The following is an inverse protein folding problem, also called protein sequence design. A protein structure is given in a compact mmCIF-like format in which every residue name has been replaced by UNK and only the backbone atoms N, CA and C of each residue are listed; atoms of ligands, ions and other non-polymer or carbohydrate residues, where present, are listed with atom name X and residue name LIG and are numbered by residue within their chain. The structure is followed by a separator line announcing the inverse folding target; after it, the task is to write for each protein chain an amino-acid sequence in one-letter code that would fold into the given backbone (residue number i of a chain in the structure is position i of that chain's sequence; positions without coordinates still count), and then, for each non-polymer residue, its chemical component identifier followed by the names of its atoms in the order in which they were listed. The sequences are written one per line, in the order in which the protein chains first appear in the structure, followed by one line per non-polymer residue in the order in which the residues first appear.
data_IF_351218802807
#
_entry.id   IF_351218802807
#
_cell.length_a   1.000
_cell.length_b   1.000
_cell.length_c   1.000
_cell.angle_alpha   90.00
_cell.angle_beta   90.00
_cell.angle_gamma   90.00
#
_symmetry.space_group_name_H-M   'P 1'
#
loop_
_entity.id
_entity.type
_entity.pdbx_description
1 polymer ?
#
# COMPACT_ATOMS: atom_id res chain seq x y z
N UNK A 1 -15.85 -42.78 -57.81
CA UNK A 1 -17.08 -41.95 -57.23
C UNK A 1 -16.53 -40.75 -57.12
N UNK A 2 -16.58 -39.72 -57.77
CA UNK A 2 -16.08 -38.47 -57.83
C UNK A 2 -17.21 -37.51 -58.08
N UNK A 3 -17.49 -36.75 -57.49
CA UNK A 3 -18.76 -35.14 -57.65
C UNK A 3 -19.90 -35.30 -56.82
N UNK A 4 -19.58 -35.45 -55.71
CA UNK A 4 -20.83 -35.61 -54.86
C UNK A 4 -20.20 -33.99 -53.86
N UNK A 5 -21.73 -33.26 -54.07
CA UNK A 5 -21.55 -31.83 -53.47
C UNK A 5 -21.03 -32.38 -51.55
N UNK A 6 -20.40 -31.04 -51.73
CA UNK A 6 -20.14 -31.64 -49.94
C UNK A 6 -21.29 -30.79 -49.12
N UNK A 7 -21.30 -31.48 -48.09
CA UNK A 7 -22.51 -31.38 -47.25
C UNK A 7 -22.69 -29.94 -46.84
N UNK A 8 -23.70 -28.94 -46.65
CA UNK A 8 -23.58 -27.77 -46.48
C UNK A 8 -22.72 -27.39 -44.88
N UNK A 9 -21.68 -26.28 -44.68
CA UNK A 9 -21.29 -26.39 -43.44
C UNK A 9 -21.71 -24.56 -43.21
N UNK A 10 -22.18 -24.82 -41.86
CA UNK A 10 -22.41 -23.41 -41.73
C UNK A 10 -20.84 -22.71 -41.20
N UNK A 11 -20.87 -20.80 -41.46
CA UNK A 11 -19.41 -20.42 -41.06
C UNK A 11 -19.36 -20.58 -39.50
N UNK A 12 -17.89 -20.54 -39.48
CA UNK A 12 -17.69 -20.52 -37.61
C UNK A 12 -17.75 -19.05 -37.35
N UNK A 13 -18.49 -18.15 -37.90
CA UNK A 13 -18.75 -17.05 -37.30
C UNK A 13 -20.00 -16.69 -37.28
N UNK A 14 -20.92 -17.95 -37.44
CA UNK A 14 -22.52 -17.75 -37.33
C UNK A 14 -23.17 -17.14 -35.83
N UNK A 15 -24.00 -16.29 -36.05
CA UNK A 15 -24.88 -16.39 -34.76
C UNK A 15 -25.60 -17.84 -34.20
N UNK A 16 -24.80 -18.21 -33.16
CA UNK A 16 -25.81 -19.42 -33.16
C UNK A 16 -27.01 -19.36 -32.76
N UNK A 17 -27.52 -18.30 -31.94
CA UNK A 17 -28.55 -18.00 -31.17
C UNK A 17 -29.64 -17.65 -32.51
N UNK A 18 -29.22 -16.95 -33.38
CA UNK A 18 -30.35 -16.56 -34.77
C UNK A 18 -30.62 -17.98 -35.35
N UNK A 19 -29.83 -19.00 -35.56
CA UNK A 19 -30.19 -20.09 -36.38
C UNK A 19 -30.43 -21.34 -35.76
N UNK A 20 -30.59 -21.28 -34.16
CA UNK A 20 -31.05 -21.86 -33.39
C UNK A 20 -30.65 -23.16 -33.29
N UNK A 21 -29.63 -23.27 -33.36
CA UNK A 21 -28.63 -25.01 -33.31
C UNK A 21 -27.14 -24.33 -32.33
N UNK A 22 -27.52 -24.94 -31.12
CA UNK A 22 -26.65 -24.60 -30.16
C UNK A 22 -26.05 -25.53 -29.66
N UNK A 23 -24.76 -26.06 -29.93
CA UNK A 23 -23.98 -27.41 -29.49
C UNK A 23 -24.37 -27.64 -27.84
N UNK A 24 -24.30 -28.90 -27.71
CA UNK A 24 -24.46 -29.39 -26.41
C UNK A 24 -23.26 -28.97 -25.27
N UNK A 25 -22.22 -28.72 -25.68
CA UNK A 25 -21.08 -28.44 -24.80
C UNK A 25 -21.59 -27.06 -24.76
N UNK A 26 -22.18 -25.86 -25.48
CA UNK A 26 -22.48 -25.30 -25.22
C UNK A 26 -23.64 -25.02 -23.92
N UNK A 27 -24.30 -25.21 -24.56
CA UNK A 27 -25.30 -25.64 -23.49
C UNK A 27 -24.83 -26.31 -21.44
N UNK A 28 -23.97 -26.97 -21.73
CA UNK A 28 -23.28 -27.38 -20.47
C UNK A 28 -22.97 -26.50 -19.65
N UNK A 29 -21.74 -25.54 -20.92
CA UNK A 29 -21.30 -24.56 -20.20
C UNK A 29 -22.03 -23.25 -19.76
N UNK A 30 -23.34 -22.84 -20.51
CA UNK A 30 -23.99 -22.27 -20.01
C UNK A 30 -25.06 -22.20 -18.57
N UNK A 31 -25.33 -23.72 -18.51
CA UNK A 31 -25.58 -24.34 -17.42
C UNK A 31 -24.50 -24.22 -16.21
N UNK A 32 -23.39 -24.60 -16.24
CA UNK A 32 -22.28 -24.85 -15.54
C UNK A 32 -21.95 -22.69 -14.69
N UNK A 33 -22.10 -22.21 -15.45
CA UNK A 33 -21.68 -20.72 -15.42
C UNK A 33 -23.38 -20.46 -14.41
N UNK A 34 -24.83 -20.65 -14.89
CA UNK A 34 -25.64 -20.35 -14.04
C UNK A 34 -25.64 -21.17 -12.57
N UNK A 35 -25.20 -22.27 -12.68
CA UNK A 35 -24.84 -23.25 -11.20
C UNK A 35 -24.13 -22.03 -10.30
N UNK A 36 -22.88 -21.51 -11.26
CA UNK A 36 -22.01 -20.76 -10.30
C UNK A 36 -22.49 -19.74 -10.05
N UNK A 37 -23.08 -18.39 -10.65
CA UNK A 37 -23.79 -17.44 -10.77
C UNK A 37 -24.87 -17.57 -9.40
N UNK A 38 -25.57 -18.57 -9.57
CA UNK A 38 -26.78 -18.77 -8.56
C UNK A 38 -26.14 -19.31 -7.07
N UNK A 39 -25.08 -19.83 -6.90
CA UNK A 39 -24.19 -20.26 -5.43
C UNK A 39 -23.77 -18.85 -5.17
N UNK A 40 -23.20 -17.79 -5.38
CA UNK A 40 -22.98 -16.45 -5.30
C UNK A 40 -23.83 -15.73 -5.68
N UNK A 41 -24.38 -15.26 -4.22
CA UNK A 41 -25.42 -14.30 -3.64
C UNK A 41 -24.65 -12.51 -4.29
N UNK A 42 -25.55 -12.01 -4.86
CA UNK A 42 -25.54 -10.93 -5.23
C UNK A 42 -24.92 -10.11 -4.21
N UNK A 43 -23.65 -9.44 -4.34
CA UNK A 43 -22.88 -9.25 -3.42
C UNK A 43 -23.32 -7.77 -3.17
N UNK A 44 -23.40 -7.52 -1.46
CA UNK A 44 -24.15 -6.08 -1.79
C UNK A 44 -23.30 -5.29 -1.91
N UNK A 45 -23.72 -4.36 -2.71
CA UNK A 45 -23.04 -3.37 -3.39
C UNK A 45 -21.79 -3.08 -3.46
N UNK A 46 -21.21 -3.58 -4.83
CA UNK A 46 -19.34 -3.60 -5.27
C UNK A 46 -20.12 -1.96 -6.52
N UNK A 47 -19.85 -1.33 -6.39
CA UNK A 47 -20.09 0.20 -7.40
C UNK A 47 -19.82 -0.29 -9.15
N UNK A 48 -20.22 0.42 -10.13
CA UNK A 48 -20.57 -0.49 -11.19
C UNK A 48 -18.81 -0.21 -11.80
N UNK A 49 -18.27 0.71 -11.15
CA UNK A 49 -17.01 1.31 -11.46
C UNK A 49 -15.98 0.39 -11.35
N UNK A 50 -16.27 -1.30 -10.23
CA UNK A 50 -15.12 -1.84 -10.36
C UNK A 50 -15.29 -3.13 -11.53
N UNK A 51 -16.26 -2.69 -12.61
CA UNK A 51 -16.70 -3.92 -13.70
C UNK A 51 -15.87 -3.79 -14.83
N UNK A 52 -15.24 -2.89 -14.82
CA UNK A 52 -14.41 -2.01 -15.96
C UNK A 52 -12.98 -3.11 -15.96
N UNK A 53 -12.71 -3.65 -15.37
CA UNK A 53 -11.54 -4.79 -15.51
C UNK A 53 -11.68 -5.83 -15.11
N UNK A 54 -12.25 -7.21 -16.06
CA UNK A 54 -12.68 -8.48 -15.87
C UNK A 54 -11.29 -8.93 -15.44
N UNK A 55 -9.61 -8.54 -15.29
CA UNK A 55 -8.95 -9.58 -14.86
C UNK A 55 -9.08 -9.22 -12.91
N UNK A 56 -9.67 -8.10 -12.83
CA UNK A 56 -9.33 -7.93 -11.45
C UNK A 56 -10.46 -8.53 -10.36
N UNK A 57 -11.83 -8.47 -11.15
CA UNK A 57 -12.68 -9.79 -10.48
C UNK A 57 -12.25 -11.21 -10.75
N UNK A 58 -11.43 -11.45 -11.71
CA UNK A 58 -10.90 -13.08 -11.73
C UNK A 58 -9.99 -13.83 -10.46
N UNK A 59 -9.34 -12.25 -10.33
CA UNK A 59 -8.12 -12.49 -9.26
C UNK A 59 -8.94 -12.31 -8.01
N UNK A 60 -9.82 -11.53 -7.77
CA UNK A 60 -10.82 -11.76 -6.21
C UNK A 60 -11.46 -12.71 -6.47
N UNK A 61 -12.03 -13.69 -7.28
CA UNK A 61 -13.00 -14.45 -7.93
C UNK A 61 -12.30 -16.32 -7.10
N UNK A 62 -10.79 -15.59 -7.02
CA UNK A 62 -9.64 -16.95 -6.99
C UNK A 62 -9.48 -17.40 -5.68
N UNK A 63 -9.78 -16.17 -4.58
CA UNK A 63 -9.18 -16.51 -3.53
C UNK A 63 -10.16 -16.72 -2.65
N UNK A 64 -10.17 -17.29 -1.92
CA UNK A 64 -11.08 -18.43 -1.20
C UNK A 64 -12.17 -17.64 -0.29
N UNK A 65 -13.30 -17.93 -0.53
CA UNK A 65 -13.94 -17.00 0.39
C UNK A 65 -13.96 -16.97 1.71
N UNK A 66 -13.44 -18.22 2.39
CA UNK A 66 -12.80 -18.22 3.46
C UNK A 66 -11.70 -16.57 3.88
N UNK A 67 -11.28 -16.91 2.90
CA UNK A 67 -10.20 -15.75 3.25
C UNK A 67 -10.66 -14.48 2.84
N UNK A 68 -12.00 -14.41 2.28
CA UNK A 68 -12.06 -12.95 2.15
C UNK A 68 -12.85 -12.78 3.34
N UNK A 69 -13.40 -13.41 4.02
CA UNK A 69 -14.27 -13.24 5.46
C UNK A 69 -13.02 -13.12 6.64
N UNK A 70 -12.22 -13.83 6.25
CA UNK A 70 -10.92 -13.58 7.52
C UNK A 70 -10.47 -12.53 8.01
N UNK A 71 -10.16 -11.81 5.90
CA UNK A 71 -9.70 -10.75 6.04
C UNK A 71 -10.61 -9.58 6.55
N UNK A 72 -12.06 -9.46 6.37
CA UNK A 72 -12.99 -8.56 6.67
C UNK A 72 -13.06 -8.43 8.44
N UNK A 73 -13.00 -9.73 8.77
CA UNK A 73 -12.86 -9.81 10.53
C UNK A 73 -11.71 -9.56 10.99
N UNK A 74 -10.25 -9.65 10.24
CA UNK A 74 -9.30 -9.12 10.90
C UNK A 74 -9.45 -7.61 10.57
N UNK A 75 -9.72 -6.67 9.51
CA UNK A 75 -9.97 -5.53 9.33
C UNK A 75 -10.49 -4.57 10.30
N UNK A 76 -11.80 -5.63 10.59
CA UNK A 76 -12.67 -5.06 11.80
C UNK A 76 -11.91 -5.33 13.23
N UNK A 77 -11.15 -6.00 13.60
CA UNK A 77 -10.52 -6.19 15.23
C UNK A 77 -9.42 -5.27 14.65
N UNK A 78 -8.69 -4.71 13.50
CA UNK A 78 -7.39 -3.79 13.59
C UNK A 78 -8.00 -2.56 14.21
N UNK A 79 -9.37 -2.19 13.01
CA UNK A 79 -9.83 -0.86 13.51
C UNK A 79 -10.34 -0.81 14.60
N UNK A 80 -10.52 -1.84 15.47
CA UNK A 80 -10.86 -1.65 16.66
C UNK A 80 -9.84 -1.48 18.06
N UNK A 81 -8.82 -1.95 17.08
CA UNK A 81 -7.12 -1.82 18.25
C UNK A 81 -7.01 -0.51 18.29
N UNK A 82 -6.89 -0.17 16.69
CA UNK A 82 -6.45 1.05 16.35
C UNK A 82 -7.66 2.36 17.53
N UNK A 83 -8.43 2.34 17.15
CA UNK A 83 -9.38 2.93 18.00
C UNK A 83 -8.84 3.55 19.61
N UNK A 84 -8.81 1.81 20.17
CA UNK A 84 -8.34 1.40 22.01
C UNK A 84 -7.43 2.90 21.82
N UNK A 85 -6.51 2.25 20.84
CA UNK A 85 -4.86 2.64 21.36
C UNK A 85 -4.77 4.51 21.16
N UNK A 86 -5.41 5.09 19.68
CA UNK A 86 -6.09 6.62 19.81
C UNK A 86 -6.48 7.24 21.35
N UNK A 87 -7.34 6.08 22.00
CA UNK A 87 -8.21 6.61 23.16
C UNK A 87 -7.42 6.68 24.27
N UNK A 88 -6.51 5.46 24.78
CA UNK A 88 -5.17 5.44 25.30
C UNK A 88 -4.44 6.81 25.25
N UNK A 89 -3.48 7.15 23.96
CA UNK A 89 -2.72 8.55 23.97
C UNK A 89 -3.11 9.85 24.36
N UNK A 90 -4.54 9.86 24.43
CA UNK A 90 -5.72 10.98 24.72
C UNK A 90 -5.67 10.87 25.80
N UNK A 91 -6.33 10.14 26.18
CA UNK A 91 -5.92 10.05 27.72
C UNK A 91 -4.65 10.27 28.80
N UNK A 92 -3.28 9.50 28.09
CA UNK A 92 -2.19 10.11 28.32
C UNK A 92 -1.72 11.54 28.30
N UNK A 93 -1.96 11.97 27.42
CA UNK A 93 -1.91 13.29 26.49
C UNK A 93 -2.53 14.38 28.04
N UNK A 94 -3.92 13.88 28.05
CA UNK A 94 -4.74 14.73 29.53
C UNK A 94 -4.33 14.10 30.86
N UNK A 95 -3.78 13.04 30.94
CA UNK A 95 -3.35 12.90 32.27
C UNK A 95 -1.88 13.51 32.67
N UNK A 96 -0.99 13.76 31.43
CA UNK A 96 -0.36 14.38 31.51
C UNK A 96 0.28 16.09 32.10
N UNK A 97 -1.21 16.34 31.64
CA UNK A 97 -1.68 17.66 32.31
C UNK A 97 -2.56 18.01 33.58
N UNK A 98 -3.12 16.38 33.88
CA UNK A 98 -3.49 17.00 35.19
C UNK A 98 -2.22 16.63 36.32
N UNK A 99 -0.81 15.87 36.28
CA UNK A 99 -0.02 15.55 36.85
C UNK A 99 1.06 17.14 37.04
N UNK A 100 0.77 17.92 36.35
CA UNK A 100 1.39 19.17 36.58
C UNK A 100 0.67 20.40 37.83
N UNK A 101 -0.18 19.87 37.58
CA UNK A 101 -1.11 21.24 39.01
C UNK A 101 -1.28 20.10 39.80
N UNK A 102 -0.32 19.21 41.04
CA UNK A 102 -0.65 18.82 42.27
C UNK A 102 0.86 18.35 42.22
N UNK A 103 1.79 18.99 42.43
CA UNK A 103 3.07 18.61 42.93
C UNK A 103 3.20 18.80 44.49
N UNK A 104 3.22 18.09 45.37
CA UNK A 104 3.20 18.32 46.46
C UNK A 104 3.16 17.00 47.57
N UNK A 105 4.02 15.78 46.68
CA UNK A 105 4.21 15.19 48.01
C UNK A 105 5.88 13.80 47.44
N UNK A 106 6.55 14.20 48.08
CA UNK A 106 8.13 13.16 47.96
C UNK A 106 7.40 11.81 48.25
N UNK A 107 7.94 10.51 47.91
CA UNK A 107 9.32 10.53 47.08
C UNK A 107 9.00 8.77 46.54
N UNK A 108 9.81 8.58 45.61
CA UNK A 108 10.24 7.15 45.35
C UNK A 108 11.11 6.92 43.90
N UNK A 109 11.88 7.52 44.12
CA UNK A 109 12.88 6.62 42.90
C UNK A 109 13.31 5.39 42.54
N UNK A 110 12.70 4.43 41.94
CA UNK A 110 13.51 3.68 41.00
C UNK A 110 13.16 3.75 39.93
N UNK A 111 14.43 4.51 39.39
CA UNK A 111 14.66 5.04 37.88
C UNK A 111 15.22 4.15 37.16
N UNK A 112 14.47 2.78 36.44
CA UNK A 112 14.56 2.06 35.12
C UNK A 112 15.77 2.98 34.93
N UNK A 113 17.10 2.93 34.91
CA UNK A 113 18.05 3.65 33.51
C UNK A 113 17.43 3.07 32.21
N UNK A 114 16.37 3.25 31.90
CA UNK A 114 16.28 3.71 30.54
C UNK A 114 17.06 4.38 29.48
N UNK A 115 17.79 4.37 28.89
CA UNK A 115 18.75 4.85 28.55
C UNK A 115 18.28 5.80 27.56
N UNK A 116 18.29 7.27 27.70
CA UNK A 116 17.46 8.17 26.96
C UNK A 116 18.40 8.13 25.44
N UNK A 117 17.95 7.74 24.84
CA UNK A 117 18.47 7.43 22.97
C UNK A 117 19.00 8.96 22.71
N UNK A 118 20.52 8.56 22.66
CA UNK A 118 21.07 9.87 22.02
C UNK A 118 20.11 10.45 20.58
N UNK A 119 20.39 12.01 20.75
CA UNK A 119 19.35 12.78 19.94
C UNK A 119 19.90 12.15 18.58
N UNK A 120 20.68 12.26 18.52
CA UNK A 120 21.72 12.50 17.15
C UNK A 120 21.18 10.93 16.85
N UNK A 121 21.64 9.37 17.25
CA UNK A 121 21.06 8.32 16.86
C UNK A 121 19.87 8.21 16.51
N UNK A 122 18.54 9.04 17.31
CA UNK A 122 16.75 9.28 17.02
C UNK A 122 16.92 9.72 15.54
N UNK A 123 18.04 10.66 14.84
CA UNK A 123 17.85 11.54 13.76
C UNK A 123 18.04 10.57 12.43
N UNK A 124 19.28 9.78 13.04
CA UNK A 124 19.97 8.82 12.13
C UNK A 124 18.81 7.79 11.90
N UNK A 125 18.26 7.12 12.70
CA UNK A 125 17.12 6.11 12.62
C UNK A 125 16.10 6.52 11.97
N UNK A 126 15.38 8.00 12.26
CA UNK A 126 14.42 8.17 11.58
C UNK A 126 14.55 8.35 9.71
N UNK A 127 16.46 8.97 9.66
CA UNK A 127 16.05 9.04 8.78
C UNK A 127 16.37 7.89 7.58
N UNK A 128 17.11 6.98 8.16
CA UNK A 128 17.27 5.28 7.99
C UNK A 128 15.67 4.37 7.75
N UNK A 129 14.69 4.89 8.29
CA UNK A 129 13.63 4.57 8.40
C UNK A 129 12.71 5.26 7.09
N UNK A 130 12.91 5.90 7.07
CA UNK A 130 12.57 7.03 5.82
C UNK A 130 12.55 6.32 4.55
N UNK A 131 13.66 6.04 4.55
CA UNK A 131 14.84 5.37 3.41
C UNK A 131 14.26 3.61 3.05
N UNK A 132 13.71 2.83 4.24
CA UNK A 132 13.50 1.81 3.75
C UNK A 132 12.15 1.56 3.21
N UNK A 133 11.45 2.67 2.92
CA UNK A 133 10.15 2.78 2.34
C UNK A 133 10.59 2.51 0.67
N UNK A 134 11.38 3.25 0.32
CA UNK A 134 11.95 3.56 -1.08
C UNK A 134 12.73 2.90 -1.60
N UNK A 135 12.75 2.30 -3.07
CA UNK A 135 12.90 1.41 -4.36
C UNK A 135 14.29 1.91 -4.42
N UNK A 136 15.28 0.58 -4.13
CA UNK A 136 16.63 0.75 -4.26
C UNK A 136 17.07 2.16 -5.72
N UNK A 137 16.82 1.86 -6.69
CA UNK A 137 16.97 3.38 -7.18
C UNK A 137 16.69 4.47 -7.05
N UNK A 138 15.48 4.58 -6.45
CA UNK A 138 15.32 6.20 -5.71
C UNK A 138 16.24 6.33 -4.62
N UNK A 139 16.73 5.11 -4.05
CA UNK A 139 17.58 5.82 -2.55
C UNK A 139 18.72 6.23 -3.32
N UNK A 140 19.28 5.36 -4.44
CA UNK A 140 20.81 5.48 -4.81
C UNK A 140 20.92 7.01 -5.78
N UNK A 141 19.54 7.76 -6.32
CA UNK A 141 19.22 8.64 -6.75
C UNK A 141 19.36 9.93 -5.54
N UNK A 142 18.67 9.20 -4.59
CA UNK A 142 18.92 10.71 -3.14
C UNK A 142 20.17 10.76 -2.51
N UNK A 143 20.97 9.26 -2.47
CA UNK A 143 22.09 9.90 -2.02
C UNK A 143 23.34 10.56 -3.31
N UNK A 144 23.21 10.49 -4.22
CA UNK A 144 23.93 10.97 -5.27
C UNK A 144 23.16 12.68 -5.39
N UNK A 145 21.87 13.02 -5.02
CA UNK A 145 22.00 14.58 -4.93
C UNK A 145 22.15 15.09 -3.65
N UNK A 146 22.25 14.51 -2.54
CA UNK A 146 23.14 14.65 -1.04
C UNK A 146 24.16 14.90 -1.43
N UNK A 147 25.19 14.27 -1.94
CA UNK A 147 26.37 14.02 -2.19
C UNK A 147 27.03 15.29 -3.16
N UNK A 148 26.18 15.55 -3.80
CA UNK A 148 26.31 16.89 -4.89
C UNK A 148 25.79 18.37 -3.98
N UNK A 149 25.23 18.25 -3.28
CA UNK A 149 25.14 19.26 -2.64
C UNK A 149 26.18 19.65 -1.79
N UNK A 150 26.64 18.26 -1.20
CA UNK A 150 27.52 18.51 0.11
C UNK A 150 28.83 18.98 -1.36
N UNK A 151 29.01 18.58 -2.23
CA UNK A 151 30.32 19.38 -2.50
C UNK A 151 29.86 20.83 -3.49
N UNK A 152 29.12 21.23 -3.44
CA UNK A 152 28.52 22.47 -3.95
C UNK A 152 28.81 23.40 -2.74
N UNK A 153 28.30 22.84 -1.40
CA UNK A 153 28.53 23.79 -0.12
C UNK A 153 30.09 23.88 -0.22
N UNK A 154 30.95 22.59 -0.49
CA UNK A 154 31.88 23.19 0.24
C UNK A 154 33.39 23.74 -0.90
N UNK A 155 32.59 24.01 -2.25
CA UNK A 155 33.39 24.32 -3.28
C UNK A 155 32.80 26.13 -2.71
N UNK A 156 31.43 26.47 -2.42
CA UNK A 156 30.94 27.76 -1.96
C UNK A 156 31.92 28.11 -0.66
N UNK A 157 32.65 27.06 0.17
CA UNK A 157 33.02 27.68 1.18
C UNK A 157 34.25 28.23 1.34
N UNK A 158 35.38 27.12 -0.06
CA UNK A 158 36.22 27.60 -0.18
C UNK A 158 36.23 28.86 -1.22
N UNK A 159 35.49 28.74 -2.25
CA UNK A 159 35.42 30.33 -2.44
C UNK A 159 35.58 31.40 -2.01
N UNK A 160 34.71 31.42 -0.74
CA UNK A 160 34.46 32.59 0.29
C UNK A 160 35.61 32.92 0.81
N UNK A 161 36.40 31.54 1.21
CA UNK A 161 37.27 31.49 2.42
C UNK A 161 38.59 32.69 1.61
N UNK A 162 38.98 32.38 0.09
CA UNK A 162 39.76 32.21 -0.88
C UNK A 162 39.46 34.17 -1.35
N UNK A 163 37.96 34.48 -1.34
CA UNK A 163 37.82 35.49 -1.35
C UNK A 163 38.26 36.73 0.04
N UNK A 164 38.03 36.16 1.10
CA UNK A 164 38.10 36.68 2.20
C UNK A 164 39.82 37.05 2.82
N UNK A 165 40.95 35.77 1.70
CA UNK A 165 42.07 35.90 1.66
C UNK A 165 42.61 37.35 0.92
N UNK A 166 42.02 37.34 -0.24
CA UNK A 166 42.29 38.37 -1.33
C UNK A 166 42.16 39.77 -0.89
N UNK A 167 40.95 39.80 0.02
CA UNK A 167 40.54 41.16 0.53
C UNK A 167 41.34 41.35 1.71
N UNK A 168 41.95 40.41 2.56
CA UNK A 168 42.97 40.69 3.83
C UNK A 168 44.37 41.15 2.85
N UNK A 169 44.58 41.04 2.04
CA UNK A 169 45.96 41.23 1.48
C UNK A 169 46.22 42.60 0.77
N UNK A 170 44.86 43.15 -0.34
CA UNK A 170 44.50 44.29 -0.45
C UNK A 170 44.49 45.83 0.45
N UNK A 171 44.75 45.21 2.17
CA UNK A 171 44.57 46.15 3.03
C UNK A 171 46.30 46.35 3.30
#
# INVERSE_FOLDING_TARGET
MVGRIPPPHLSPFVDNDAEGYIPDYAETIKRLQAAAKNEVLPMPRVGKEDLDDPQNLLVEGYISRAEANEAVKTKKKMATLEKQYHEELQRELQGAVMKKSKQGSEEDAKASEESVPDPKQIAEDIDTMSKLGMSRKKRGLLEAIEKRKERDTARISKLKERKKKLKSSEN
#
